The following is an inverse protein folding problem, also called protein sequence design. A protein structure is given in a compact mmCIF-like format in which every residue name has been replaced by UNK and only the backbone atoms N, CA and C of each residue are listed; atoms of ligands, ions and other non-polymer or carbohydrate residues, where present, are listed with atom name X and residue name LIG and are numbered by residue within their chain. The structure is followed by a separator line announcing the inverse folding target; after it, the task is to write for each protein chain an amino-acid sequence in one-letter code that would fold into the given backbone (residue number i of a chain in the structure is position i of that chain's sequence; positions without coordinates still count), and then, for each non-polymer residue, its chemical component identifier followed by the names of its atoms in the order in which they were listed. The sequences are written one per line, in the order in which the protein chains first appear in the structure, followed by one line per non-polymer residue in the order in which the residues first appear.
data_IF_354080536051
#
_entry.id   IF_354080536051
#
_cell.length_a   1.000
_cell.length_b   1.000
_cell.length_c   1.000
_cell.angle_alpha   90.00
_cell.angle_beta   90.00
_cell.angle_gamma   90.00
#
_symmetry.space_group_name_H-M   'P 1'
#
loop_
_entity.id
_entity.type
_entity.pdbx_description
1 polymer ?
#
# COMPACT_ATOMS: atom_id res chain seq x y z
N UNK A 1 -7.45 10.49 28.06
CA UNK A 1 -7.85 11.32 26.11
C UNK A 1 -7.23 12.37 26.16
N UNK A 2 -6.35 12.10 24.82
CA UNK A 2 -6.05 13.37 23.85
C UNK A 2 -4.88 12.35 22.87
N UNK A 3 -4.93 12.30 21.32
CA UNK A 3 -4.09 12.02 20.33
C UNK A 3 -5.23 11.51 19.47
N UNK A 4 -5.79 12.25 18.59
CA UNK A 4 -6.48 12.34 17.50
C UNK A 4 -5.21 12.51 16.26
N UNK A 5 -4.36 11.49 16.56
CA UNK A 5 -2.82 11.21 15.44
C UNK A 5 -4.08 10.94 14.33
N UNK A 6 -3.94 11.45 13.24
CA UNK A 6 -4.83 11.70 11.89
C UNK A 6 -3.97 10.23 11.52
N UNK A 7 -4.65 9.76 11.36
CA UNK A 7 -4.15 7.96 10.28
C UNK A 7 -3.98 8.53 9.31
N UNK A 8 -2.99 8.91 8.93
CA UNK A 8 -2.20 9.19 7.98
C UNK A 8 -1.99 8.02 6.41
N UNK A 9 -2.60 7.73 5.58
CA UNK A 9 -2.99 7.00 4.54
C UNK A 9 -1.51 7.42 3.67
N UNK A 10 -0.54 6.33 3.27
CA UNK A 10 0.27 6.23 2.43
C UNK A 10 -0.09 4.49 1.69
N UNK A 11 -0.09 5.21 -0.07
CA UNK A 11 0.01 4.31 -1.11
C UNK A 11 1.43 3.95 -0.97
N UNK A 12 1.52 2.88 -1.78
CA UNK A 12 3.54 2.51 -2.06
C UNK A 12 3.29 1.78 -3.59
N UNK A 13 3.68 2.25 -5.08
CA UNK A 13 2.97 1.91 -6.14
C UNK A 13 4.46 0.75 -6.07
N UNK A 14 4.19 -1.09 -6.53
CA UNK A 14 5.01 -1.55 -5.79
C UNK A 14 5.76 -1.95 -5.19
N UNK A 15 5.20 -3.05 -4.20
CA UNK A 15 5.47 -3.44 -2.94
C UNK A 15 6.40 -5.04 -3.33
N UNK A 16 7.73 -4.67 -4.19
CA UNK A 16 8.35 -5.51 -4.43
C UNK A 16 9.65 -5.37 -2.97
N UNK A 17 10.69 -5.96 -3.75
CA UNK A 17 11.80 -5.71 -2.69
C UNK A 17 12.01 -4.91 -1.62
N UNK A 18 11.78 -3.96 -2.17
CA UNK A 18 12.02 -2.51 -1.54
C UNK A 18 10.66 -2.05 -0.82
N UNK A 19 10.01 -1.99 -1.38
CA UNK A 19 8.43 -1.71 -1.09
C UNK A 19 7.87 -1.97 0.06
N UNK A 20 8.17 -3.27 0.23
CA UNK A 20 7.77 -4.51 1.63
C UNK A 20 8.52 -4.47 2.63
N UNK A 21 9.58 -3.97 2.84
CA UNK A 21 10.43 -3.76 3.46
C UNK A 21 9.99 -2.17 4.41
N UNK A 22 9.87 -1.84 3.35
CA UNK A 22 9.13 0.02 3.40
C UNK A 22 8.00 -0.18 4.31
N UNK A 23 7.02 -1.01 3.31
CA UNK A 23 5.47 -0.50 3.88
C UNK A 23 5.98 -1.58 5.42
N UNK A 24 6.45 -2.44 5.64
CA UNK A 24 6.32 -2.97 7.11
C UNK A 24 6.84 -1.95 7.78
N UNK A 25 7.37 -1.06 8.06
CA UNK A 25 8.22 0.16 8.90
C UNK A 25 6.90 0.72 8.70
N UNK A 26 6.34 1.44 8.16
CA UNK A 26 5.48 2.44 8.20
C UNK A 26 4.38 1.98 8.64
N UNK A 27 3.88 0.43 8.37
CA UNK A 27 3.08 -0.23 9.25
C UNK A 27 3.22 0.28 10.92
N UNK A 28 4.29 -0.41 10.91
CA UNK A 28 4.90 -0.28 12.28
C UNK A 28 4.79 1.17 13.08
N UNK A 29 4.92 1.89 12.21
CA UNK A 29 4.74 3.38 12.79
C UNK A 29 3.70 3.89 12.69
N UNK A 30 2.45 3.28 12.81
CA UNK A 30 1.10 3.52 12.54
C UNK A 30 0.34 4.27 11.52
N UNK A 31 1.19 4.20 10.61
CA UNK A 31 0.42 4.80 8.91
C UNK A 31 -0.43 3.34 8.44
N UNK A 32 -1.53 3.64 7.79
CA UNK A 32 -2.83 2.94 7.44
C UNK A 32 -1.28 2.89 6.10
N UNK A 33 -1.40 1.94 5.54
CA UNK A 33 -0.70 1.80 4.21
C UNK A 33 -1.42 0.66 3.02
N UNK A 34 -1.08 1.26 1.93
CA UNK A 34 -1.92 0.24 0.51
C UNK A 34 -0.86 0.48 -0.01
N UNK A 35 -0.66 -0.92 0.15
CA UNK A 35 0.47 -1.28 -1.25
C UNK A 35 0.10 -2.40 -2.26
N UNK A 36 0.84 -2.12 -3.79
CA UNK A 36 0.40 -2.82 -4.81
C UNK A 36 1.35 -3.58 -4.81
N UNK A 37 0.81 -4.55 -6.07
CA UNK A 37 1.89 -5.39 -6.20
C UNK A 37 0.75 -5.86 -7.87
N UNK A 38 1.91 -6.64 -9.20
CA UNK A 38 1.21 -6.89 -10.33
C UNK A 38 0.87 -8.36 -10.42
N UNK A 39 1.29 -8.93 -9.27
CA UNK A 39 0.67 -10.76 -9.02
C UNK A 39 0.04 -11.04 -7.88
N UNK A 40 -1.17 -11.74 -8.50
CA UNK A 40 -2.08 -11.82 -7.53
C UNK A 40 -1.23 -12.52 -6.35
N UNK A 41 -0.67 -13.31 -6.41
CA UNK A 41 -0.11 -14.61 -5.48
C UNK A 41 0.23 -13.81 -4.32
N UNK A 42 0.61 -12.23 -4.20
CA UNK A 42 1.81 -11.61 -3.36
C UNK A 42 0.71 -11.05 -2.52
N UNK A 43 -0.51 -10.87 -2.99
CA UNK A 43 -1.99 -9.80 -2.10
C UNK A 43 -1.90 -10.84 -0.79
N UNK A 44 -1.82 -11.76 -0.07
CA UNK A 44 -1.83 -12.37 0.94
C UNK A 44 -0.45 -11.98 1.70
N UNK A 45 0.15 -11.84 0.74
CA UNK A 45 1.92 -11.59 1.75
C UNK A 45 1.65 -10.11 2.14
N UNK A 46 0.92 -9.13 1.30
CA UNK A 46 0.83 -7.81 2.14
C UNK A 46 -0.18 -7.79 2.95
N UNK A 47 -1.54 -8.72 2.94
CA UNK A 47 -2.17 -8.17 4.07
C UNK A 47 -1.91 -9.25 5.19
N UNK A 48 -1.23 -9.90 4.78
CA UNK A 48 -0.55 -10.52 6.30
C UNK A 48 0.54 -9.71 6.72
N UNK A 49 1.28 -9.01 6.34
CA UNK A 49 2.21 -7.72 6.77
C UNK A 49 1.34 -6.85 7.28
N UNK A 50 -0.21 -6.56 7.74
CA UNK A 50 -0.44 -5.29 7.95
C UNK A 50 -0.60 -4.26 6.52
N UNK A 51 -0.79 -4.45 5.65
CA UNK A 51 -0.65 -3.62 4.19
C UNK A 51 -2.14 -4.07 3.78
N UNK A 52 -2.84 -3.24 3.40
CA UNK A 52 -4.08 -3.23 2.33
C UNK A 52 -3.48 -3.71 1.11
N UNK A 53 -4.08 -5.01 0.59
CA UNK A 53 -3.46 -4.98 -0.55
C UNK A 53 -4.13 -4.72 -1.88
N UNK A 54 -3.43 -4.18 -3.16
CA UNK A 54 -3.99 -3.85 -4.26
C UNK A 54 -3.41 -4.40 -5.42
N UNK A 55 -3.92 -5.02 -6.24
CA UNK A 55 -3.24 -5.73 -7.67
C UNK A 55 -3.60 -4.58 -8.40
N UNK A 56 -2.28 -4.14 -9.22
CA UNK A 56 -2.28 -2.94 -10.28
C UNK A 56 -1.34 -3.27 -11.31
N UNK A 57 -1.61 -3.27 -12.14
CA UNK A 57 -0.95 -3.26 -13.58
C UNK A 57 -0.82 -2.16 -14.54
N UNK A 58 0.37 -1.86 -14.50
CA UNK A 58 0.74 -0.74 -15.72
C UNK A 58 1.21 -1.14 -17.05
N UNK A 59 0.69 -0.72 -18.32
CA UNK A 59 0.96 -1.15 -19.36
C UNK A 59 2.02 0.61 -20.33
N UNK A 60 1.60 0.88 -21.09
CA UNK A 60 2.52 1.75 -21.62
C UNK A 60 1.87 3.04 -21.61
N UNK A 61 0.76 2.96 -21.63
CA UNK A 61 -0.35 3.90 -21.85
C UNK A 61 -1.59 3.52 -20.85
N UNK A 62 -1.69 2.65 -20.22
CA UNK A 62 -2.66 2.48 -19.17
C UNK A 62 -2.30 1.72 -18.00
N UNK A 63 -2.68 2.18 -17.12
CA UNK A 63 -3.03 2.10 -15.68
C UNK A 63 -4.14 1.54 -15.17
N UNK A 64 -4.40 0.20 -14.65
CA UNK A 64 -5.42 -1.30 -14.20
C UNK A 64 -5.29 -0.98 -12.57
N UNK A 65 -5.67 -0.22 -12.27
CA UNK A 65 -6.14 0.01 -10.34
C UNK A 65 -7.47 0.71 -9.88
N UNK A 66 -7.58 0.04 -8.62
CA UNK A 66 -9.00 0.24 -8.03
C UNK A 66 -8.55 1.85 -7.95
N UNK A 67 -9.54 2.76 -7.96
CA UNK A 67 -9.54 4.18 -7.77
C UNK A 67 -9.01 4.29 -5.80
N UNK A 68 -9.42 3.34 -4.94
CA UNK A 68 -9.33 3.29 -3.74
C UNK A 68 -8.14 3.31 -3.21
N UNK A 69 -7.26 2.96 -4.55
CA UNK A 69 -5.28 2.71 -3.90
C UNK A 69 -5.31 4.38 -4.33
N UNK A 70 -5.64 5.49 -4.54
CA UNK A 70 -5.20 6.72 -4.60
C UNK A 70 -5.75 7.59 -3.59
N UNK A 71 -6.73 6.92 -2.74
CA UNK A 71 -7.56 8.11 -1.52
C UNK A 71 -6.48 8.19 -0.65
N UNK A 72 -5.55 8.40 -0.11
CA UNK A 72 -4.21 8.54 0.28
C UNK A 72 -3.54 10.24 0.97
N UNK A 73 -2.91 10.34 1.51
CA UNK A 73 -2.21 11.45 1.92
C UNK A 73 -0.55 11.96 1.21
N UNK A 74 0.08 10.59 0.95
CA UNK A 74 0.85 9.90 -0.11
C UNK A 74 1.05 8.90 -0.69
N UNK A 75 1.85 9.18 -1.83
CA UNK A 75 2.23 8.26 -2.88
C UNK A 75 3.26 7.35 -3.36
#
# INVERSE_FOLDING_TARGET
MNGEGKNKKISILGCGWLGLPLAKLLVAKGWQVKGSTTTFEKLNLLQEAGIEPFLIRAEAETLQAEPSFFDSDFL
#
